data_IF_386360291732
#
_entry.id   IF_386360291732
#
_cell.length_a   1.000
_cell.length_b   1.000
_cell.length_c   1.000
_cell.angle_alpha   90.00
_cell.angle_beta   90.00
_cell.angle_gamma   90.00
#
_symmetry.space_group_name_H-M   'P 1'
#
loop_
_entity.id
_entity.type
_entity.pdbx_description
1 polymer ?
#
# COMPACT_ATOMS: atom_id res chain seq x y z
N UNK A 1 20.26 -3.83 7.96
CA UNK A 1 20.87 -4.01 9.28
C UNK A 1 19.97 -4.68 10.59
N UNK A 2 19.23 -4.09 10.97
CA UNK A 2 18.35 -4.62 11.86
C UNK A 2 18.09 -5.94 11.45
N UNK A 3 17.70 -6.63 10.57
CA UNK A 3 17.16 -7.77 10.03
C UNK A 3 18.47 -8.72 9.63
N UNK A 4 19.64 -8.01 9.45
CA UNK A 4 20.71 -8.85 9.06
C UNK A 4 21.08 -9.26 10.59
N UNK A 5 20.90 -8.55 11.67
CA UNK A 5 21.73 -8.60 13.06
C UNK A 5 20.57 -9.74 13.49
N UNK A 6 19.77 -9.82 13.89
CA UNK A 6 18.33 -10.83 13.47
C UNK A 6 18.73 -12.50 12.81
N UNK A 7 19.21 -12.14 12.11
CA UNK A 7 19.64 -13.42 11.03
C UNK A 7 20.86 -13.77 11.91
N UNK A 8 21.78 -13.10 11.84
CA UNK A 8 23.47 -13.74 12.54
C UNK A 8 23.17 -13.70 13.64
N UNK A 9 22.67 -13.57 14.83
CA UNK A 9 22.15 -14.11 16.16
C UNK A 9 21.50 -14.95 16.63
N UNK A 10 20.60 -15.48 15.11
CA UNK A 10 19.32 -16.55 15.80
C UNK A 10 18.32 -15.98 15.57
N UNK A 11 17.81 -15.10 16.21
CA UNK A 11 16.68 -14.09 16.58
C UNK A 11 15.50 -13.79 15.57
N UNK A 12 15.31 -14.81 14.91
CA UNK A 12 14.62 -14.73 13.25
C UNK A 12 13.71 -15.49 13.63
N UNK A 13 12.41 -15.62 13.77
CA UNK A 13 10.83 -16.13 14.04
C UNK A 13 11.26 -17.25 15.32
N UNK A 14 12.10 -16.83 15.86
CA UNK A 14 12.09 -16.97 17.61
C UNK A 14 11.48 -16.39 18.88
N UNK A 15 11.00 -16.94 19.58
CA UNK A 15 10.78 -16.21 20.78
C UNK A 15 11.83 -15.01 21.67
N UNK A 16 11.49 -14.19 21.54
CA UNK A 16 12.24 -13.02 22.23
C UNK A 16 13.20 -12.22 21.18
N UNK A 17 12.75 -12.80 19.54
CA UNK A 17 13.40 -12.56 18.70
C UNK A 17 12.41 -11.34 17.31
N UNK A 18 12.37 -11.38 16.44
CA UNK A 18 11.57 -10.55 15.44
C UNK A 18 10.55 -11.79 15.19
N UNK A 19 9.49 -11.96 15.26
CA UNK A 19 8.39 -12.62 14.81
C UNK A 19 7.45 -12.61 14.25
N UNK A 20 6.75 -13.24 13.25
CA UNK A 20 5.73 -13.05 12.19
C UNK A 20 3.86 -13.80 12.59
N UNK A 21 3.12 -12.73 12.27
CA UNK A 21 2.03 -12.54 12.28
C UNK A 21 1.42 -13.49 11.52
N UNK A 22 0.14 -14.27 11.92
CA UNK A 22 -0.92 -14.98 11.16
C UNK A 22 -1.67 -13.66 10.91
N UNK A 23 -1.86 -12.52 10.06
CA UNK A 23 -3.05 -12.09 10.00
C UNK A 23 -4.19 -12.38 9.35
N UNK A 24 -5.36 -12.29 10.00
CA UNK A 24 -6.44 -12.35 9.65
C UNK A 24 -7.11 -12.29 8.09
N UNK A 25 -6.20 -11.44 7.35
CA UNK A 25 -6.06 -10.81 5.66
C UNK A 25 -4.72 -10.97 5.66
N UNK A 26 -4.32 -12.02 5.17
CA UNK A 26 -2.64 -12.23 4.60
C UNK A 26 -2.49 -11.76 3.45
N UNK A 27 -2.91 -10.28 3.23
CA UNK A 27 -2.13 -9.82 1.89
C UNK A 27 -1.04 -10.62 1.07
N UNK A 28 -0.05 -10.71 1.99
CA UNK A 28 1.37 -10.68 1.59
C UNK A 28 0.67 -12.31 0.52
N UNK A 29 0.36 -13.43 1.06
CA UNK A 29 0.30 -14.98 0.89
C UNK A 29 -0.65 -14.18 -0.75
N UNK A 30 -1.66 -13.99 -0.07
CA UNK A 30 -2.58 -13.50 -1.76
C UNK A 30 -1.84 -12.66 -2.67
N UNK A 31 -0.93 -11.50 -2.56
CA UNK A 31 -0.16 -10.92 -3.40
C UNK A 31 0.72 -12.40 -3.90
N UNK A 32 1.30 -12.84 -3.20
CA UNK A 32 2.63 -13.66 -3.43
C UNK A 32 1.50 -14.50 -4.54
N UNK A 33 0.17 -15.20 -4.40
CA UNK A 33 -0.30 -16.21 -5.36
C UNK A 33 -0.37 -16.06 -6.86
N UNK A 34 -0.61 -15.11 -6.61
CA UNK A 34 -1.03 -13.78 -8.22
C UNK A 34 0.08 -13.44 -8.48
N UNK A 35 1.24 -13.57 -7.94
CA UNK A 35 2.67 -13.33 -8.62
C UNK A 35 3.14 -11.41 -8.46
N UNK A 36 2.50 -11.42 -7.33
CA UNK A 36 2.68 -9.86 -7.37
C UNK A 36 3.43 -9.12 -6.07
N UNK A 37 4.18 -10.19 -5.53
CA UNK A 37 5.31 -10.02 -4.23
C UNK A 37 6.58 -10.81 -4.60
N UNK A 38 7.79 -10.33 -4.17
CA UNK A 38 9.34 -10.83 -4.47
C UNK A 38 9.53 -10.44 -5.81
N UNK A 39 8.76 -9.31 -6.44
CA UNK A 39 8.90 -8.93 -7.68
C UNK A 39 10.21 -8.07 -7.72
N UNK A 40 11.76 -8.21 -8.40
CA UNK A 40 12.98 -7.25 -8.20
C UNK A 40 13.63 -6.82 -9.14
N UNK A 41 13.99 -6.02 -9.58
CA UNK A 41 14.67 -5.67 -10.79
C UNK A 41 14.45 -5.82 -11.99
N UNK A 42 13.01 -6.13 -12.33
CA UNK A 42 12.41 -6.04 -13.53
C UNK A 42 12.61 -4.73 -14.23
N UNK A 43 12.75 -3.75 -14.35
CA UNK A 43 12.98 -2.46 -14.55
C UNK A 43 14.13 -1.97 -13.76
N UNK A 44 14.49 -0.60 -14.39
CA UNK A 44 14.90 0.49 -13.22
C UNK A 44 14.96 1.50 -13.70
N UNK A 45 14.72 2.72 -13.03
CA UNK A 45 14.78 4.23 -12.80
C UNK A 45 15.67 4.45 -14.22
N UNK A 46 15.06 5.55 -15.12
CA UNK A 46 15.90 5.81 -15.79
C UNK A 46 16.97 6.88 -15.85
N UNK A 47 16.77 7.56 -15.01
CA UNK A 47 17.93 8.70 -14.54
C UNK A 47 19.29 7.81 -14.08
N UNK A 48 18.73 6.94 -13.16
CA UNK A 48 19.98 6.30 -11.86
C UNK A 48 19.87 5.01 -11.72
N UNK A 49 19.69 4.41 -12.89
CA UNK A 49 19.33 2.21 -13.16
C UNK A 49 19.67 2.11 -12.04
N UNK A 50 18.28 2.94 -10.75
CA UNK A 50 17.69 2.01 -9.28
C UNK A 50 16.82 1.04 -9.84
N UNK A 51 17.22 0.07 -9.37
CA UNK A 51 16.11 -1.33 -9.29
C UNK A 51 14.79 -0.98 -9.18
N UNK A 52 13.51 -1.68 -9.79
CA UNK A 52 12.57 -1.82 -8.93
C UNK A 52 12.54 -2.54 -7.78
N UNK A 53 11.70 -2.54 -6.83
CA UNK A 53 11.11 -3.53 -5.55
C UNK A 53 9.60 -3.88 -6.05
N UNK A 54 8.81 -4.75 -5.85
CA UNK A 54 7.62 -5.39 -5.76
C UNK A 54 6.50 -4.09 -6.57
N UNK A 55 7.30 -4.04 -7.66
CA UNK A 55 6.89 -2.79 -8.37
C UNK A 55 6.57 -1.40 -8.69
N UNK A 56 7.41 -0.77 -7.51
CA UNK A 56 7.99 0.61 -7.20
C UNK A 56 9.41 0.49 -7.22
N UNK A 57 9.65 1.78 -7.51
CA UNK A 57 11.04 2.47 -8.13
C UNK A 57 10.96 3.27 -6.54
N UNK A 58 12.33 3.52 -5.97
CA UNK A 58 12.86 4.60 -5.16
C UNK A 58 12.71 5.84 -5.27
N UNK A 59 11.50 6.40 -4.48
CA UNK A 59 10.99 7.78 -4.34
C UNK A 59 12.18 8.67 -4.38
N UNK A 60 13.36 8.93 -4.10
CA UNK A 60 14.31 9.24 -4.17
C UNK A 60 15.08 9.50 -5.53
N UNK A 61 15.07 8.72 -6.79
CA UNK A 61 14.79 9.10 -8.29
C UNK A 61 14.14 10.31 -8.66
N UNK A 62 12.43 10.48 -7.67
CA UNK A 62 11.76 11.04 -8.63
C UNK A 62 11.85 12.23 -8.48
N UNK A 63 12.23 12.92 -8.27
CA UNK A 63 12.88 14.47 -8.66
C UNK A 63 14.15 14.69 -10.15
N UNK A 64 14.85 13.16 -10.14
CA UNK A 64 15.81 12.99 -11.27
C UNK A 64 14.78 13.00 -12.29
N UNK A 65 13.97 12.00 -12.38
CA UNK A 65 13.18 11.31 -13.48
C UNK A 65 11.93 12.54 -13.83
N UNK A 66 11.72 13.59 -13.34
CA UNK A 66 11.18 14.58 -13.53
C UNK A 66 12.07 15.95 -14.33
N UNK A 67 13.24 15.94 -13.76
CA UNK A 67 14.15 17.24 -13.73
C UNK A 67 14.84 16.77 -15.26
N UNK A 68 15.41 15.74 -15.23
CA UNK A 68 15.89 15.56 -16.51
C UNK A 68 15.03 15.22 -17.82
N UNK A 69 15.61 15.44 -18.80
CA UNK A 69 15.11 15.69 -20.29
C UNK A 69 15.12 14.49 -20.95
N UNK A 70 14.19 14.69 -21.74
CA UNK A 70 14.59 12.69 -22.66
C UNK A 70 13.26 12.09 -22.75
N UNK A 71 13.13 11.03 -23.26
CA UNK A 71 12.37 9.92 -23.66
C UNK A 71 11.88 9.48 -22.54
N UNK A 72 10.86 9.48 -21.72
CA UNK A 72 10.02 8.57 -20.38
C UNK A 72 10.18 9.60 -19.33
N UNK A 73 10.67 10.46 -19.53
CA UNK A 73 10.89 12.24 -18.86
C UNK A 73 9.21 12.43 -17.79
N UNK A 74 8.97 11.87 -16.61
CA UNK A 74 7.75 12.45 -15.77
C UNK A 74 7.33 13.48 -15.78
N UNK A 75 6.49 13.89 -16.70
CA UNK A 75 5.27 15.02 -16.98
C UNK A 75 4.12 15.48 -16.28
N UNK A 76 3.66 14.28 -15.38
CA UNK A 76 2.26 14.00 -15.03
C UNK A 76 2.26 13.62 -13.08
N UNK A 77 2.27 14.05 -12.31
CA UNK A 77 2.12 13.62 -10.72
C UNK A 77 0.97 13.22 -10.38
N UNK A 78 0.42 11.69 -10.08
CA UNK A 78 -0.68 11.74 -8.94
C UNK A 78 -0.28 11.20 -8.00
N UNK A 79 -0.47 12.41 -6.44
CA UNK A 79 -0.95 11.64 -5.10
C UNK A 79 -1.70 11.27 -4.68
N UNK A 80 -1.83 10.56 -3.40
CA UNK A 80 -2.67 9.84 -2.99
C UNK A 80 -2.78 9.73 -1.51
N UNK A 81 -3.23 10.58 -0.86
CA UNK A 81 -2.71 10.45 0.93
C UNK A 81 -1.49 10.58 1.50
N UNK A 82 -0.84 11.30 0.67
CA UNK A 82 0.92 11.91 0.57
C UNK A 82 0.84 12.78 0.15
N UNK A 83 2.39 13.43 1.37
CA UNK A 83 3.01 14.43 1.11
C UNK A 83 4.82 14.19 1.02
N UNK A 84 4.93 13.55 -0.65
CA UNK A 84 5.98 13.50 -0.73
C UNK A 84 7.45 14.63 -0.77
N UNK A 85 7.20 16.04 -0.99
CA UNK A 85 8.07 16.80 -0.68
C UNK A 85 8.00 17.29 0.56
N UNK A 86 7.13 16.57 1.78
CA UNK A 86 7.95 16.73 3.10
C UNK A 86 8.57 15.35 3.26
N UNK A 87 7.85 14.07 3.51
CA UNK A 87 8.19 12.98 3.62
C UNK A 87 9.38 12.22 2.93
N UNK A 88 10.04 12.55 1.68
CA UNK A 88 11.04 12.20 0.66
C UNK A 88 12.24 12.63 0.92
N UNK A 89 13.45 12.02 0.62
CA UNK A 89 14.16 12.71 0.78
C UNK A 89 14.71 13.66 -0.27
N UNK A 90 15.50 14.88 0.15
CA UNK A 90 16.09 16.25 -0.47
C UNK A 90 14.61 16.76 -0.66
N UNK A 91 13.61 16.96 -0.19
CA UNK A 91 12.30 17.58 -0.51
C UNK A 91 12.14 19.27 -0.88
N UNK A 92 13.26 19.97 -0.48
CA UNK A 92 13.15 20.93 -1.36
C UNK A 92 13.66 21.06 -3.10
N UNK A 93 14.52 20.13 -3.28
CA UNK A 93 14.38 19.46 -4.98
C UNK A 93 13.10 19.01 -5.41
N UNK A 94 12.56 18.27 -4.30
CA UNK A 94 11.37 17.68 -4.95
C UNK A 94 10.39 18.50 -5.36
N UNK A 95 10.30 19.55 -4.57
CA UNK A 95 9.56 20.98 -4.62
C UNK A 95 9.53 21.76 -5.87
N UNK A 96 10.84 22.08 -6.36
CA UNK A 96 10.94 23.05 -7.51
C UNK A 96 10.56 21.62 -8.88
N UNK A 97 10.98 20.46 -8.52
CA UNK A 97 11.05 19.62 -9.31
C UNK A 97 8.91 19.36 -9.72
N UNK A 98 8.25 19.28 -8.15
CA UNK A 98 6.98 19.40 -8.70
C UNK A 98 5.98 20.39 -9.48
N UNK A 99 6.86 21.66 -8.62
CA UNK A 99 6.38 22.83 -9.88
C UNK A 99 6.68 22.97 -11.13
N UNK A 100 7.52 22.06 -11.65
CA UNK A 100 8.00 22.16 -12.84
C UNK A 100 6.50 21.04 -13.98
N UNK A 101 6.30 20.63 -12.90
CA UNK A 101 5.17 19.10 -14.21
C UNK A 101 4.19 19.79 -14.87
N UNK A 102 3.37 19.02 -15.79
CA UNK A 102 2.66 19.77 -16.42
C UNK A 102 1.16 19.31 -16.17
N UNK A 103 1.22 18.66 -15.22
CA UNK A 103 0.39 18.19 -14.59
C UNK A 103 0.38 17.47 -13.38
N UNK A 104 -0.37 17.82 -12.41
CA UNK A 104 -0.21 17.60 -11.06
C UNK A 104 -1.82 17.37 -10.51
N UNK A 105 -1.87 15.81 -9.85
CA UNK A 105 -3.45 15.65 -9.25
C UNK A 105 -3.02 15.17 -8.14
N UNK A 106 -3.77 15.99 -7.08
CA UNK A 106 -3.59 15.05 -5.66
C UNK A 106 -5.32 14.74 -5.07
N UNK A 107 -5.39 13.71 -4.53
CA UNK A 107 -6.56 13.00 -4.02
C UNK A 107 -5.70 13.24 -2.09
N UNK A 108 -6.17 14.42 -1.74
CA UNK A 108 -6.00 14.81 -0.34
C UNK A 108 -7.03 15.85 0.32
N UNK A 109 -6.99 15.89 1.61
CA UNK A 109 -7.86 16.88 1.89
C UNK A 109 -7.48 18.00 2.80
N UNK A 110 -5.88 17.98 2.37
CA UNK A 110 -5.11 18.86 3.12
C UNK A 110 -4.49 19.74 1.73
N UNK A 111 -4.43 21.27 2.29
CA UNK A 111 -2.98 21.90 1.39
C UNK A 111 -2.38 21.77 2.08
N UNK A 112 -0.99 21.38 1.59
CA UNK A 112 0.23 20.90 1.85
C UNK A 112 1.30 21.37 0.85
N UNK A 113 2.72 21.17 1.43
CA UNK A 113 3.65 21.26 0.62
C UNK A 113 3.54 20.34 -0.80
N UNK A 114 3.07 19.50 -0.72
CA UNK A 114 3.24 18.81 -2.42
C UNK A 114 1.98 19.44 -3.19
N UNK A 115 0.54 19.17 -2.14
CA UNK A 115 -0.21 19.63 -2.72
C UNK A 115 -0.71 21.05 -3.61
N UNK A 116 0.12 21.67 -2.63
CA UNK A 116 -0.02 23.31 -3.30
C UNK A 116 0.38 23.58 -5.07
N UNK A 117 1.16 22.49 -5.49
CA UNK A 117 1.13 21.91 -6.93
C UNK A 117 0.67 21.50 -8.10
N UNK A 118 -0.63 21.51 -6.95
CA UNK A 118 -1.83 20.54 -7.55
C UNK A 118 -2.35 21.47 -8.45
N UNK A 119 -2.57 20.93 -9.95
CA UNK A 119 -3.49 21.45 -10.76
C UNK A 119 -5.31 21.22 -10.74
N UNK A 120 -5.12 19.81 -9.89
CA UNK A 120 -6.31 19.45 -9.29
C UNK A 120 -6.47 19.09 -8.41
N UNK A 121 -7.33 19.21 -6.88
CA UNK A 121 -6.91 18.87 -5.82
C UNK A 121 -8.63 17.71 -5.58
N UNK A 122 -8.79 16.98 -5.05
CA UNK A 122 -9.78 16.00 -5.19
C UNK A 122 -9.71 15.49 -4.00
N UNK A 123 -10.64 16.74 -3.05
CA UNK A 123 -10.08 16.15 -1.56
C UNK A 123 -11.61 14.89 -1.16
N UNK A 124 -11.33 14.04 -0.59
CA UNK A 124 -12.12 13.16 0.18
C UNK A 124 -12.51 12.83 1.18
N UNK A 125 -13.46 12.43 1.43
CA UNK A 125 -14.89 12.41 2.59
C UNK A 125 -13.32 11.97 4.39
N UNK A 126 -14.28 13.06 4.75
CA UNK A 126 -13.46 12.70 6.54
C UNK A 126 -13.04 11.45 7.05
N UNK A 127 -11.67 11.24 6.87
CA UNK A 127 -11.20 9.49 7.33
C UNK A 127 -11.96 9.16 8.77
N UNK A 128 -13.24 9.87 9.16
CA UNK A 128 -13.78 9.44 10.38
C UNK A 128 -15.23 8.79 10.13
N UNK A 129 -15.29 9.14 8.46
CA UNK A 129 -16.77 9.01 7.55
C UNK A 129 -16.47 7.35 6.96
N UNK A 130 -15.28 7.11 7.32
CA UNK A 130 -14.57 5.50 6.46
C UNK A 130 -14.61 4.44 7.91
N UNK A 131 -15.21 3.76 7.52
CA UNK A 131 -14.87 1.98 8.14
C UNK A 131 -13.62 1.70 7.54
N UNK A 132 -12.87 1.20 8.89
CA UNK A 132 -10.83 1.19 9.36
C UNK A 132 -11.27 0.05 9.55
N UNK A 133 -10.14 -1.24 8.64
CA UNK A 133 -9.27 -2.42 9.12
C UNK A 133 -7.69 -2.07 8.55
N UNK A 134 -7.17 -2.33 9.33
CA UNK A 134 -5.85 -2.19 8.94
C UNK A 134 -5.18 -3.69 8.47
N UNK A 135 -5.19 -3.80 7.00
CA UNK A 135 -4.54 -4.69 6.13
C UNK A 135 -2.90 -4.77 6.67
N UNK A 136 -2.23 -3.43 6.21
CA UNK A 136 -1.09 -3.40 6.38
C UNK A 136 -0.14 -4.18 7.76
N UNK A 137 -0.50 -2.95 8.98
CA UNK A 137 0.20 -3.06 9.80
C UNK A 137 -0.64 -3.99 11.03
N UNK A 138 -1.49 -4.51 10.56
CA UNK A 138 -1.82 -5.77 11.72
C UNK A 138 -0.48 -7.27 11.37
N UNK A 139 0.27 -6.87 10.03
CA UNK A 139 1.33 -7.69 10.11
C UNK A 139 2.96 -7.49 11.18
N UNK A 140 2.35 -6.37 11.84
CA UNK A 140 3.28 -6.02 12.71
C UNK A 140 2.99 -5.85 14.09
N UNK A 141 1.97 -6.34 14.58
CA UNK A 141 1.38 -6.83 15.45
C UNK A 141 2.09 -7.71 16.56
N UNK A 142 1.88 -7.38 17.90
CA UNK A 142 2.69 -8.02 18.62
C UNK A 142 2.09 -9.23 19.29
N UNK A 143 0.91 -9.52 18.50
CA UNK A 143 -0.38 -10.80 18.78
C UNK A 143 -0.75 -10.80 17.44
N UNK A 144 -1.69 -12.14 17.39
CA UNK A 144 -2.70 -11.89 16.41
C UNK A 144 -3.76 -11.07 16.19
N UNK A 145 -4.15 -10.46 15.84
CA UNK A 145 -5.45 -9.14 16.24
C UNK A 145 -5.93 -9.10 14.93
N UNK A 146 -7.48 -9.02 15.18
CA UNK A 146 -8.34 -8.49 13.87
C UNK A 146 -9.23 -7.28 14.84
N UNK A 147 -9.54 -6.12 14.26
CA UNK A 147 -10.49 -4.98 14.34
C UNK A 147 -10.88 -4.32 13.32
N UNK A 148 -12.41 -4.20 13.11
CA UNK A 148 -13.11 -3.04 12.72
C UNK A 148 -13.19 -1.94 12.82
N UNK A 149 -13.20 -1.14 12.70
CA UNK A 149 -14.07 0.30 13.29
C UNK A 149 -15.08 0.98 12.56
N UNK A 150 -15.81 1.35 12.93
CA UNK A 150 -16.94 1.66 12.05
C UNK A 150 -17.01 3.45 12.05
N UNK A 151 -17.51 3.92 11.11
CA UNK A 151 -17.70 5.15 10.88
C UNK A 151 -18.03 6.00 12.17
N UNK A 152 -17.48 7.14 12.62
CA UNK A 152 -18.03 7.92 13.44
C UNK A 152 -18.91 8.84 13.38
N UNK A 153 -18.73 9.18 12.38
CA UNK A 153 -19.34 10.76 11.67
C UNK A 153 -20.16 9.89 10.39
N UNK A 154 -21.11 10.51 10.06
CA UNK A 154 -21.69 10.46 9.00
C UNK A 154 -21.12 11.61 7.64
N UNK A 155 -20.90 10.61 5.97
CA UNK A 155 -20.79 11.24 5.61
C UNK A 155 -21.78 12.04 4.75
N UNK A 156 -21.41 13.61 4.06
CA UNK A 156 -21.77 14.24 3.56
C UNK A 156 -22.47 13.78 2.42
N UNK A 157 -23.74 13.76 1.93
CA UNK A 157 -23.63 13.59 0.64
C UNK A 157 -23.03 13.50 -0.68
N UNK A 158 -22.43 14.86 -0.40
CA UNK A 158 -21.49 15.65 -1.90
C UNK A 158 -20.06 15.52 -2.05
N UNK A 159 -19.82 14.15 -0.51
CA UNK A 159 -18.55 13.92 -0.59
C UNK A 159 -18.42 12.67 -1.00
N UNK A 160 -17.66 11.98 -1.68
CA UNK A 160 -16.58 10.71 -2.21
C UNK A 160 -15.58 10.55 -1.26
N UNK A 161 -15.63 9.04 -0.79
CA UNK A 161 -14.20 8.31 -0.62
C UNK A 161 -13.47 8.19 -1.63
N UNK A 162 -11.73 8.31 -0.94
CA UNK A 162 -11.01 8.35 -2.55
C UNK A 162 -10.78 7.09 -2.65
N UNK A 163 -11.36 5.93 -2.53
CA UNK A 163 -11.68 4.54 -3.39
C UNK A 163 -12.89 4.68 -4.35
N UNK A 164 -14.17 5.81 -4.16
CA UNK A 164 -14.60 6.17 -5.37
C UNK A 164 -14.15 6.93 -6.04
N UNK A 165 -13.33 8.00 -5.69
CA UNK A 165 -12.64 9.25 -6.50
C UNK A 165 -11.76 8.05 -7.71
N UNK A 166 -10.76 6.92 -6.84
CA UNK A 166 -10.25 6.24 -7.90
C UNK A 166 -10.23 5.26 -8.82
N UNK A 167 -11.50 4.92 -8.45
CA UNK A 167 -12.61 3.94 -8.88
C UNK A 167 -13.20 4.98 -10.20
N UNK A 168 -13.87 6.05 -10.32
CA UNK A 168 -14.06 6.93 -10.97
C UNK A 168 -12.81 7.38 -12.12
N UNK A 169 -12.04 7.29 -12.03
CA UNK A 169 -10.35 7.86 -12.37
C UNK A 169 -9.72 6.84 -13.46
N UNK A 170 -10.03 5.64 -12.47
CA UNK A 170 -9.47 4.26 -13.09
C UNK A 170 -10.50 4.23 -14.29
N UNK A 171 -11.85 3.92 -14.06
CA UNK A 171 -12.59 3.87 -15.26
C UNK A 171 -12.10 4.76 -16.41
N UNK A 172 -12.05 5.90 -15.93
CA UNK A 172 -11.91 6.86 -17.07
C UNK A 172 -10.61 6.94 -17.76
N UNK A 173 -9.67 6.67 -17.63
CA UNK A 173 -8.49 5.92 -17.80
C UNK A 173 -8.02 4.86 -18.96
N UNK A 174 -8.60 3.70 -18.27
CA UNK A 174 -8.73 2.41 -18.58
C UNK A 174 -9.23 1.59 -19.87
N UNK A 175 -10.61 2.12 -19.09
CA UNK A 175 -12.07 1.80 -19.92
C UNK A 175 -12.22 2.35 -20.90
N UNK A 176 -12.59 1.80 -22.15
CA UNK A 176 -13.31 2.21 -23.47
C UNK A 176 -14.35 3.13 -23.05
N UNK A 177 -14.94 4.45 -24.00
CA UNK A 177 -15.77 5.62 -23.26
C UNK A 177 -16.88 4.91 -23.06
N UNK A 178 -17.68 3.77 -24.05
CA UNK A 178 -18.45 3.51 -23.91
C UNK A 178 -18.72 2.85 -22.59
N UNK A 179 -17.42 2.17 -22.32
CA UNK A 179 -17.55 1.18 -20.81
C UNK A 179 -17.31 1.66 -19.80
N UNK A 180 -17.37 2.99 -19.34
CA UNK A 180 -16.63 4.18 -18.18
C UNK A 180 -17.44 3.65 -17.46
N UNK A 181 -18.77 4.30 -17.84
CA UNK A 181 -19.75 4.34 -16.73
C UNK A 181 -20.43 2.57 -15.95
N UNK A 182 -20.42 1.72 -16.94
CA UNK A 182 -20.79 0.37 -16.56
C UNK A 182 -19.53 -0.27 -15.33
N UNK A 183 -18.15 0.13 -15.59
CA UNK A 183 -16.86 -0.08 -15.36
C UNK A 183 -16.91 0.64 -13.74
N UNK A 184 -16.81 1.69 -14.08
CA UNK A 184 -17.38 2.77 -12.41
C UNK A 184 -18.23 1.90 -11.44
N UNK A 185 -19.37 1.77 -12.21
CA UNK A 185 -20.73 1.04 -11.17
C UNK A 185 -20.04 -0.21 -10.59
N UNK A 186 -19.59 -1.07 -11.60
CA UNK A 186 -19.12 -2.47 -11.33
C UNK A 186 -18.32 -2.19 -9.89
N UNK A 187 -17.30 -1.59 -10.19
CA UNK A 187 -16.11 -1.22 -9.05
C UNK A 187 -16.79 -0.82 -7.60
N UNK A 188 -17.72 0.39 -8.11
CA UNK A 188 -18.39 0.92 -6.92
C UNK A 188 -19.80 -0.30 -5.83
N UNK A 189 -19.79 -1.17 -7.10
CA UNK A 189 -20.53 -2.37 -6.40
C UNK A 189 -19.46 -3.46 -5.50
N UNK A 190 -18.04 -3.29 -5.89
CA UNK A 190 -17.15 -3.97 -5.56
C UNK A 190 -16.52 -3.20 -4.08
N UNK A 191 -17.38 -2.59 -3.23
CA UNK A 191 -17.28 -2.23 -2.09
C UNK A 191 -16.13 -2.66 -1.43
N UNK A 192 -15.59 -1.59 -1.05
CA UNK A 192 -13.85 -2.51 -0.24
C UNK A 192 -14.56 -3.25 1.47
N UNK A 193 -15.72 -3.06 1.72
CA UNK A 193 -16.24 -3.58 2.82
C UNK A 193 -16.44 -5.20 2.63
N UNK A 194 -16.80 -5.29 1.09
CA UNK A 194 -17.55 -6.85 0.55
C UNK A 194 -15.96 -7.78 0.25
N UNK A 195 -14.77 -6.76 -0.18
CA UNK A 195 -13.98 -7.26 0.04
C UNK A 195 -13.02 -7.71 1.09
N UNK A 196 -13.11 -7.10 1.70
CA UNK A 196 -12.56 -7.50 3.33
C UNK A 196 -12.90 -8.69 3.85
N UNK A 197 -14.87 -8.68 3.85
CA UNK A 197 -15.28 -9.70 4.23
C UNK A 197 -14.85 -11.15 3.24
N UNK A 198 -14.90 -10.73 2.48
CA UNK A 198 -14.56 -11.88 1.32
C UNK A 198 -13.14 -12.18 2.06
N UNK A 199 -12.09 -11.87 1.64
CA UNK A 199 -10.56 -11.81 2.13
C UNK A 199 -10.57 -12.70 3.51
N UNK A 200 -11.79 -12.02 5.16
CA UNK A 200 -11.41 -12.61 6.39
C UNK A 200 -12.31 -13.56 6.40
N UNK A 201 -13.26 -14.45 5.43
CA UNK A 201 -13.58 -15.47 5.19
C UNK A 201 -12.34 -16.83 4.80
N UNK A 202 -11.83 -16.41 3.47
CA UNK A 202 -10.92 -17.19 3.13
C UNK A 202 -9.84 -17.24 4.10
N UNK A 203 -9.38 -16.10 4.83
CA UNK A 203 -8.46 -15.93 5.50
C UNK A 203 -7.92 -17.37 6.44
N UNK A 204 -7.20 -17.15 7.15
CA UNK A 204 -6.58 -18.73 8.24
C UNK A 204 -7.61 -18.58 9.29
N UNK A 205 -8.44 -17.36 9.81
CA UNK A 205 -9.42 -17.25 10.94
C UNK A 205 -10.69 -17.43 10.64
N UNK A 206 -10.83 -17.48 9.55
CA UNK A 206 -12.39 -17.37 8.76
C UNK A 206 -13.24 -16.92 9.46
N UNK A 207 -12.62 -15.43 9.63
CA UNK A 207 -13.53 -14.62 9.71
C UNK A 207 -14.84 -13.65 9.37
N UNK A 208 -15.84 -13.03 9.97
CA UNK A 208 -16.48 -11.92 9.12
C UNK A 208 -16.42 -10.78 10.06
N UNK A 209 -16.51 -9.82 8.77
CA UNK A 209 -16.81 -8.64 8.67
C UNK A 209 -18.03 -8.42 9.81
N UNK A 210 -18.91 -9.15 9.94
CA UNK A 210 -20.22 -9.28 11.12
C UNK A 210 -19.63 -9.88 12.41
N UNK A 211 -18.74 -10.43 12.53
CA UNK A 211 -18.19 -11.31 13.72
C UNK A 211 -17.41 -9.68 14.16
N UNK A 212 -16.45 -9.17 13.69
CA UNK A 212 -15.54 -8.13 13.70
C UNK A 212 -16.53 -7.22 14.75
N UNK A 213 -17.66 -6.66 13.68
CA UNK A 213 -19.02 -5.52 14.19
C UNK A 213 -19.60 -5.54 15.70
N UNK A 214 -19.37 -7.22 16.05
CA UNK A 214 -19.57 -7.42 17.34
C UNK A 214 -18.67 -7.52 18.45
N UNK A 215 -17.39 -7.15 17.69
CA UNK A 215 -15.84 -6.88 18.80
C UNK A 215 -15.65 -5.73 18.63
N UNK A 216 -16.05 -4.45 18.90
CA UNK A 216 -15.50 -3.40 18.76
C UNK A 216 -14.05 -2.79 19.45
N UNK A 217 -13.53 -3.67 20.16
CA UNK A 217 -12.51 -3.72 20.98
C UNK A 217 -11.64 -4.36 20.09
N UNK A 218 -11.95 -4.85 19.20
CA UNK A 218 -11.05 -5.99 18.12
C UNK A 218 -10.88 -7.51 19.12
N UNK A 219 -10.45 -8.42 17.92
CA UNK A 219 -10.29 -9.92 18.60
C UNK A 219 -9.20 -10.15 18.91
N UNK A 220 -8.71 -10.68 19.64
CA UNK A 220 -7.52 -11.61 19.82
C UNK A 220 -7.38 -12.81 19.33
N UNK A 221 -6.50 -13.00 18.27
CA UNK A 221 -6.54 -14.55 17.76
C UNK A 221 -5.41 -15.50 18.27
N UNK A 222 -4.66 -15.16 19.50
CA UNK A 222 -3.94 -15.82 20.22
C UNK A 222 -2.42 -15.11 19.38
N UNK A 223 -1.26 -16.03 20.66
CA UNK A 223 0.04 -15.17 20.18
C UNK A 223 0.40 -15.80 18.84
N UNK A 224 1.56 -14.64 19.01
CA UNK A 224 2.59 -15.60 17.51
C UNK A 224 3.10 -16.79 17.71
N UNK A 225 3.74 -17.32 17.08
CA UNK A 225 4.01 -18.88 16.41
C UNK A 225 5.39 -18.85 16.11
N UNK A 226 6.66 -19.21 16.67
CA UNK A 226 7.60 -19.42 15.95
C UNK A 226 7.59 -20.51 14.96
N UNK A 227 8.62 -20.38 13.85
CA UNK A 227 8.73 -20.97 12.51
C UNK A 227 8.19 -21.00 11.54
N UNK A 228 7.45 -19.69 11.73
CA UNK A 228 6.30 -19.61 10.97
C UNK A 228 7.01 -19.03 9.19
N UNK A 229 8.56 -18.28 9.42
CA UNK A 229 9.23 -18.15 7.79
C UNK A 229 9.25 -19.31 7.32
N UNK A 230 10.07 -20.28 8.00
CA UNK A 230 10.48 -21.53 7.67
C UNK A 230 9.04 -22.04 6.97
N UNK A 231 8.11 -22.09 7.22
CA UNK A 231 6.75 -22.77 6.55
C UNK A 231 6.73 -22.00 5.03
N UNK A 232 6.33 -20.40 5.42
CA UNK A 232 6.53 -19.74 4.55
C UNK A 232 7.36 -20.03 3.08
N UNK A 233 8.59 -20.02 3.12
CA UNK A 233 9.90 -20.48 2.76
C UNK A 233 9.62 -21.64 1.99
N UNK A 234 9.38 -22.70 2.70
CA UNK A 234 9.30 -24.26 2.52
C UNK A 234 8.12 -24.02 1.08
N UNK A 235 6.67 -23.85 1.63
CA UNK A 235 5.47 -23.50 0.77
C UNK A 235 5.77 -22.81 -0.70
N UNK A 236 6.94 -21.95 -0.49
CA UNK A 236 7.02 -21.12 -1.79
C UNK A 236 7.82 -21.59 -2.20
N UNK A 237 8.94 -22.69 -2.73
CA UNK A 237 10.05 -23.33 -2.89
C UNK A 237 11.09 -21.96 -3.24
N UNK A 238 11.22 -20.79 -2.23
CA UNK A 238 12.23 -19.85 -2.56
C UNK A 238 13.38 -20.02 -1.55
N UNK A 239 14.30 -19.40 -1.90
CA UNK A 239 15.48 -19.09 -0.71
C UNK A 239 15.44 -17.91 -0.04
N UNK A 240 15.76 -17.80 1.03
CA UNK A 240 16.21 -16.23 1.11
C UNK A 240 17.70 -16.05 0.40
N UNK A 241 17.67 -14.91 0.11
CA UNK A 241 19.19 -14.03 -0.33
C UNK A 241 19.61 -13.17 0.67
N UNK A 242 20.71 -13.56 1.34
CA UNK A 242 20.88 -12.75 2.48
C UNK A 242 22.28 -11.18 1.97
N UNK A 243 22.58 -11.71 1.13
CA UNK A 243 23.67 -10.93 0.38
C UNK A 243 23.34 -10.41 -0.74
N UNK A 244 22.55 -9.91 -1.96
CA UNK A 244 21.98 -9.85 -3.00
C UNK A 244 23.09 -8.75 -3.41
N UNK A 245 23.66 -8.97 -4.82
CA UNK A 245 24.95 -8.37 -5.03
C UNK A 245 24.43 -6.80 -5.07
N UNK A 246 23.48 -6.51 -5.31
CA UNK A 246 23.24 -4.76 -5.22
C UNK A 246 23.60 -4.07 -3.67
N UNK A 247 23.63 -5.56 -2.61
CA UNK A 247 24.02 -4.79 -1.36
C UNK A 247 25.75 -5.13 -1.09
N UNK A 248 26.01 -5.92 -1.61
CA UNK A 248 27.39 -6.19 -1.56
C UNK A 248 28.87 -5.74 -2.30
N UNK A 249 28.57 -4.51 -3.31
CA UNK A 249 28.69 -3.73 -4.26
C UNK A 249 29.16 -2.34 -3.18
#
# INVERSE_FOLDING_TARGET
LVQALNLVTGHVDDVGGMMFTTPAVDVVSILSRIGLTGAYDRWRSRVRNLPEFGGELPVATLADEIETPGRGRIRALMTIAGNPVLSAPNGRRLDRACASLEHVVAVDPYLNETTRHAHVLLPPAPLLSLGHYDLALNAFAVRNIAKYSEPVVDRHPSERHDWEILADLGARLFAPQLLRAPVAGALRVLHPERILDFMLRIGPHRLSLAQLRRTPHGRDLGPLEPGRIAQIIAGAGRTIDLAPVDFVR
#
